data_IF_149310258852
#
_entry.id   IF_149310258852
#
_cell.length_a   1.000
_cell.length_b   1.000
_cell.length_c   1.000
_cell.angle_alpha   90.00
_cell.angle_beta   90.00
_cell.angle_gamma   90.00
#
_symmetry.space_group_name_H-M   'P 1'
#
loop_
_entity.id
_entity.type
_entity.pdbx_description
1 polymer ?
#
# COMPACT_ATOMS: atom_id res chain seq x y z
N UNK A 1 82.07 20.65 8.18
CA UNK A 1 81.37 21.37 9.42
C UNK A 1 79.91 21.50 8.76
N UNK A 2 78.79 20.40 8.96
CA UNK A 2 77.56 20.29 9.34
C UNK A 2 76.71 20.60 8.95
N UNK A 3 76.23 19.94 7.16
CA UNK A 3 75.06 20.58 6.25
C UNK A 3 73.70 19.81 7.03
N UNK A 4 72.94 21.11 7.67
CA UNK A 4 71.44 20.58 7.89
C UNK A 4 70.62 20.15 6.47
N UNK A 5 69.72 19.45 6.67
CA UNK A 5 68.92 18.68 5.52
C UNK A 5 67.55 18.81 6.10
N UNK A 6 67.16 19.44 5.72
CA UNK A 6 65.21 19.69 6.20
C UNK A 6 64.91 18.63 5.52
N UNK A 7 63.98 17.52 6.33
CA UNK A 7 63.38 16.72 6.28
C UNK A 7 61.69 17.07 5.93
N UNK A 8 61.59 16.97 4.84
CA UNK A 8 60.59 17.52 3.99
C UNK A 8 59.35 16.04 4.36
N UNK A 9 58.11 16.75 4.81
CA UNK A 9 56.95 15.36 6.09
C UNK A 9 56.30 15.09 4.75
N UNK A 10 56.06 13.93 3.56
CA UNK A 10 55.34 13.53 2.24
C UNK A 10 54.13 13.57 3.24
N UNK A 11 53.24 14.30 3.09
CA UNK A 11 51.81 14.04 3.28
C UNK A 11 50.89 13.03 2.41
N UNK A 12 50.87 11.45 2.59
CA UNK A 12 50.24 10.96 1.71
C UNK A 12 48.87 11.17 1.94
N UNK A 13 47.89 11.16 0.68
CA UNK A 13 46.92 11.84 1.13
C UNK A 13 46.39 9.68 0.61
N UNK A 14 45.79 9.45 1.39
CA UNK A 14 44.99 7.69 1.14
C UNK A 14 43.73 7.94 0.46
N UNK A 15 43.20 8.24 -0.83
CA UNK A 15 42.15 7.76 -1.29
C UNK A 15 41.68 6.38 -1.81
N UNK A 16 40.35 6.68 -0.54
CA UNK A 16 39.87 5.16 -0.31
C UNK A 16 38.37 5.48 -1.67
N UNK A 17 38.62 3.90 -2.00
CA UNK A 17 37.70 3.87 -3.34
C UNK A 17 36.00 3.59 -2.65
N UNK A 18 35.45 4.75 -2.84
CA UNK A 18 33.64 4.87 -2.81
C UNK A 18 33.04 4.01 -3.73
N UNK A 19 33.09 2.52 -2.65
CA UNK A 19 31.66 1.50 -3.64
C UNK A 19 30.82 1.88 -3.29
N UNK A 20 29.78 2.44 -4.55
CA UNK A 20 28.43 2.68 -4.42
C UNK A 20 27.94 0.98 -4.47
N UNK A 21 27.04 0.45 -3.61
CA UNK A 21 26.08 -0.61 -3.77
C UNK A 21 24.53 0.02 -4.23
N UNK A 22 24.95 -0.09 -5.39
CA UNK A 22 23.38 -0.54 -6.11
C UNK A 22 22.30 -1.15 -5.63
N UNK A 23 21.66 -0.87 -4.59
CA UNK A 23 19.99 -1.51 -4.05
C UNK A 23 19.59 -1.48 -5.18
N UNK A 24 18.98 -2.84 -5.81
CA UNK A 24 18.00 -3.18 -6.55
C UNK A 24 16.76 -2.47 -6.05
N UNK A 25 16.09 -1.78 -7.04
CA UNK A 25 14.90 -0.89 -7.00
C UNK A 25 13.80 -1.87 -7.12
N UNK A 26 13.21 -1.94 -6.34
CA UNK A 26 12.06 -2.93 -5.71
C UNK A 26 10.97 -2.33 -6.97
N UNK A 27 10.01 -2.07 -7.93
CA UNK A 27 9.36 -1.79 -8.97
C UNK A 27 8.01 -2.28 -8.15
N UNK A 28 7.55 -1.43 -7.53
CA UNK A 28 6.14 -1.31 -6.19
C UNK A 28 4.98 -1.65 -7.71
N UNK A 29 3.91 -2.46 -7.45
CA UNK A 29 2.95 -2.48 -8.13
C UNK A 29 2.12 -1.51 -7.57
N UNK A 30 1.20 -0.71 -8.80
CA UNK A 30 0.30 0.52 -8.03
C UNK A 30 -0.97 -0.62 -7.64
N UNK A 31 -1.40 0.08 -6.58
CA UNK A 31 -2.51 -0.28 -5.84
C UNK A 31 -4.16 -0.51 -6.50
N UNK A 32 -5.13 -1.46 -6.90
CA UNK A 32 -5.81 -0.79 -7.43
C UNK A 32 -7.42 -0.69 -6.70
N UNK A 33 -7.96 0.47 -7.08
CA UNK A 33 -8.84 1.19 -6.12
C UNK A 33 -9.85 1.45 -6.31
N UNK A 34 -10.75 1.68 -5.83
CA UNK A 34 -12.49 1.48 -6.27
C UNK A 34 -13.19 2.20 -5.34
N UNK A 35 -14.19 3.13 -6.15
CA UNK A 35 -14.64 4.36 -5.30
C UNK A 35 -16.23 3.96 -5.09
N UNK A 36 -17.18 4.41 -4.34
CA UNK A 36 -18.54 4.66 -4.18
C UNK A 36 -18.15 5.83 -3.14
N UNK A 37 -19.10 7.33 -3.42
CA UNK A 37 -19.26 8.23 -3.23
C UNK A 37 -18.01 8.81 -2.89
N UNK A 38 -17.47 8.90 -1.13
CA UNK A 38 -16.29 9.26 -0.70
C UNK A 38 -15.43 8.22 -0.26
N UNK A 39 -16.04 6.63 0.41
CA UNK A 39 -15.83 5.40 0.70
C UNK A 39 -14.82 4.90 -1.13
N UNK A 40 -13.94 4.01 -0.14
CA UNK A 40 -13.10 3.42 -1.18
C UNK A 40 -13.04 1.86 -0.37
N UNK A 41 -12.53 0.56 -1.59
CA UNK A 41 -11.70 -0.25 -1.37
C UNK A 41 -10.81 -0.09 -2.15
N UNK A 42 -9.52 -1.02 -1.71
CA UNK A 42 -8.08 -0.98 -1.84
C UNK A 42 -7.27 -1.94 -2.04
N UNK A 43 -6.79 -2.74 -3.23
CA UNK A 43 -6.34 -4.51 -3.28
C UNK A 43 -4.40 -3.85 -3.84
N UNK A 44 -4.00 -3.84 -2.36
CA UNK A 44 -2.02 -3.76 -2.82
C UNK A 44 -1.94 -5.22 -3.07
N UNK A 45 -1.37 -5.28 -4.42
CA UNK A 45 -0.61 -5.68 -5.26
C UNK A 45 0.70 -6.82 -4.49
N UNK A 46 1.49 -6.28 -3.91
CA UNK A 46 2.52 -6.32 -3.49
C UNK A 46 2.28 -7.08 -1.70
N UNK A 47 1.41 -6.21 -1.03
CA UNK A 47 1.07 -7.38 0.40
C UNK A 47 0.02 -8.30 -0.23
N UNK A 48 -0.73 -8.41 -1.14
CA UNK A 48 -1.98 -9.08 -1.51
C UNK A 48 -3.15 -8.95 -0.47
N UNK A 49 -3.39 -7.54 -0.42
CA UNK A 49 -4.09 -7.28 1.15
C UNK A 49 -5.16 -6.29 0.35
N UNK A 50 -6.51 -6.83 0.43
CA UNK A 50 -7.46 -5.81 0.20
C UNK A 50 -8.09 -5.13 1.69
N UNK A 51 -7.95 -3.68 1.39
CA UNK A 51 -8.72 -2.67 2.62
C UNK A 51 -9.56 -2.41 1.89
N UNK A 52 -11.27 -1.40 3.44
CA UNK A 52 -11.92 -0.93 2.94
C UNK A 52 -12.24 -0.20 3.76
N UNK A 53 -12.73 1.56 3.65
CA UNK A 53 -12.83 2.42 4.21
C UNK A 53 -14.21 2.73 3.92
N UNK A 54 -14.35 3.58 5.52
CA UNK A 54 -15.62 4.70 5.52
C UNK A 54 -14.97 6.04 5.75
N UNK A 55 -15.30 7.26 4.81
CA UNK A 55 -14.70 8.56 4.56
C UNK A 55 -15.64 9.22 5.19
N UNK A 56 -16.82 8.99 5.22
CA UNK A 56 -17.89 9.63 5.53
C UNK A 56 -18.81 9.61 6.88
N UNK A 57 -19.18 10.97 7.51
CA UNK A 57 -19.72 10.94 9.02
C UNK A 57 -20.89 10.91 9.06
N UNK A 58 -21.57 10.34 8.72
CA UNK A 58 -23.06 9.64 7.62
C UNK A 58 -24.16 8.60 8.88
N UNK A 59 -23.45 7.70 9.48
CA UNK A 59 -23.63 6.32 9.87
C UNK A 59 -23.75 5.24 9.04
N UNK A 60 -23.96 5.37 7.54
CA UNK A 60 -23.80 3.98 6.43
C UNK A 60 -22.93 3.08 7.12
N UNK A 61 -23.18 2.06 6.72
CA UNK A 61 -22.22 0.83 7.08
C UNK A 61 -21.62 0.52 5.65
N UNK A 62 -20.43 0.54 5.66
CA UNK A 62 -19.35 0.75 4.56
C UNK A 62 -18.89 -0.99 4.32
N UNK A 63 -18.40 -1.35 3.09
CA UNK A 63 -17.94 -2.78 2.76
C UNK A 63 -17.67 -3.21 1.68
N UNK A 64 -16.37 -4.07 1.42
CA UNK A 64 -16.22 -5.12 0.36
C UNK A 64 -16.99 -5.87 0.37
N UNK A 65 -17.91 -6.21 -0.91
CA UNK A 65 -17.36 -7.70 -1.77
C UNK A 65 -16.45 -8.09 -2.39
N UNK A 66 -16.18 -9.30 -2.22
CA UNK A 66 -14.92 -9.94 -2.87
C UNK A 66 -15.55 -11.44 -3.11
N UNK A 67 -14.45 -11.87 -3.81
CA UNK A 67 -13.79 -12.76 -4.23
C UNK A 67 -12.54 -13.39 -4.10
N UNK A 68 -11.95 -14.64 -3.88
CA UNK A 68 -10.63 -15.31 -3.68
C UNK A 68 -10.77 -15.77 -4.74
N UNK A 69 -9.01 -15.76 -5.44
CA UNK A 69 -8.64 -16.67 -6.53
C UNK A 69 -8.79 -18.16 -6.59
N UNK A 70 -8.96 -18.42 -5.45
CA UNK A 70 -9.26 -19.81 -4.87
C UNK A 70 -10.77 -20.51 -4.94
N UNK A 71 -11.58 -18.99 -5.08
CA UNK A 71 -12.87 -19.48 -4.75
C UNK A 71 -13.51 -18.89 -4.98
N UNK A 72 -14.68 -19.23 -5.99
CA UNK A 72 -15.87 -18.22 -6.59
C UNK A 72 -16.97 -17.63 -5.64
N UNK A 73 -16.64 -18.03 -4.42
CA UNK A 73 -17.85 -17.30 -3.02
C UNK A 73 -17.52 -15.84 -2.73
N UNK A 74 -18.58 -15.14 -3.04
CA UNK A 74 -18.25 -14.04 -2.49
C UNK A 74 -18.39 -14.20 -0.57
N UNK A 75 -17.33 -13.05 -0.25
CA UNK A 75 -17.08 -12.63 1.07
C UNK A 75 -17.11 -11.06 1.16
N UNK A 76 -17.70 -10.96 2.26
CA UNK A 76 -17.73 -9.74 2.82
C UNK A 76 -16.54 -9.00 3.75
N UNK A 77 -16.06 -7.79 3.32
CA UNK A 77 -15.13 -7.39 4.83
C UNK A 77 -15.98 -5.96 5.29
N UNK A 78 -15.93 -5.55 6.35
CA UNK A 78 -16.91 -4.80 6.67
C UNK A 78 -16.20 -3.79 7.18
N UNK A 79 -15.91 -1.81 7.11
CA UNK A 79 -15.51 -1.35 8.48
C UNK A 79 -16.22 -1.41 9.46
N UNK A 80 -16.44 -1.79 10.53
CA UNK A 80 -17.24 -1.40 11.06
C UNK A 80 -16.79 0.01 12.59
N UNK A 81 -15.84 0.46 12.30
CA UNK A 81 -15.25 1.86 12.63
C UNK A 81 -15.82 3.20 12.33
N UNK A 82 -16.39 2.90 11.30
CA UNK A 82 -16.68 4.15 10.12
C UNK A 82 -15.90 5.11 9.89
N UNK A 83 -16.10 6.40 10.01
CA UNK A 83 -15.17 7.60 9.56
C UNK A 83 -13.85 7.41 10.43
N UNK A 84 -13.81 6.53 11.97
CA UNK A 84 -12.95 6.76 12.53
C UNK A 84 -11.42 6.16 12.11
N UNK A 85 -10.22 6.76 12.35
CA UNK A 85 -8.80 6.06 11.94
C UNK A 85 -8.82 5.24 11.40
N UNK A 86 -8.87 4.17 10.49
CA UNK A 86 -8.38 3.00 10.37
C UNK A 86 -9.30 2.45 9.06
N UNK A 87 -8.84 1.21 8.84
CA UNK A 87 -9.99 0.71 7.64
C UNK A 87 -9.46 -1.33 7.56
N UNK A 88 -10.59 -1.37 7.79
CA UNK A 88 -10.88 -2.80 7.56
C UNK A 88 -9.93 -3.61 6.70
N UNK A 89 -9.51 -4.61 6.93
CA UNK A 89 -8.60 -5.52 6.43
C UNK A 89 -8.72 -7.07 5.92
N UNK A 90 -8.55 -7.67 4.72
CA UNK A 90 -7.70 -9.15 4.64
C UNK A 90 -6.79 -9.19 4.11
N UNK A 91 -6.15 -9.89 4.10
CA UNK A 91 -4.68 -11.02 3.31
C UNK A 91 -5.57 -11.73 2.22
N UNK A 92 -5.02 -11.65 1.26
CA UNK A 92 -5.38 -12.73 0.21
C UNK A 92 -5.45 -12.96 -1.41
N UNK A 93 -4.99 -13.84 -1.95
CA UNK A 93 -5.10 -13.61 -3.34
C UNK A 93 -6.84 -13.05 -4.10
N UNK A 94 -7.06 -12.27 -4.18
CA UNK A 94 -8.50 -11.86 -4.71
C UNK A 94 -8.28 -11.57 -5.94
N UNK A 95 -9.35 -11.86 -6.58
CA UNK A 95 -9.49 -12.31 -8.24
C UNK A 95 -10.72 -11.15 -8.31
N UNK A 96 -11.64 -10.64 -7.86
CA UNK A 96 -12.20 -9.11 -8.01
C UNK A 96 -13.02 -8.85 -6.86
N UNK A 97 -13.43 -7.48 -6.70
CA UNK A 97 -14.15 -6.93 -5.49
C UNK A 97 -14.66 -5.58 -5.79
N UNK A 98 -15.88 -5.26 -5.08
CA UNK A 98 -16.46 -4.12 -5.03
C UNK A 98 -16.49 -3.13 -3.67
N UNK A 99 -16.61 -1.80 -3.30
CA UNK A 99 -17.50 -1.36 -2.85
C UNK A 99 -18.57 -1.13 -2.52
N UNK A 100 -18.98 -1.36 -1.20
CA UNK A 100 -20.71 -0.86 -1.18
C UNK A 100 -20.94 0.16 0.06
N UNK A 101 -21.84 1.04 0.28
CA UNK A 101 -22.63 1.29 0.79
C UNK A 101 -24.18 0.85 1.19
N UNK A 102 -24.51 0.77 2.75
CA UNK A 102 -25.80 0.22 3.55
C UNK A 102 -26.55 1.74 3.34
N UNK A 103 -27.23 2.01 2.21
CA UNK A 103 -27.62 3.66 2.43
C UNK A 103 -28.93 3.38 2.91
N UNK A 104 -29.93 4.88 3.15
CA UNK A 104 -31.65 4.54 3.67
C UNK A 104 -32.27 3.79 2.45
N UNK A 105 -32.04 3.80 1.08
CA UNK A 105 -32.39 3.42 0.38
C UNK A 105 -32.27 2.22 -0.48
N UNK A 106 -31.00 1.36 0.39
CA UNK A 106 -30.41 -0.14 0.19
C UNK A 106 -29.06 -0.01 -0.41
N UNK A 107 -28.43 -0.93 -0.67
CA UNK A 107 -26.91 -0.95 -0.87
C UNK A 107 -26.84 -0.44 -2.00
N UNK A 108 -26.14 0.80 -2.33
CA UNK A 108 -25.60 1.39 -3.27
C UNK A 108 -24.28 0.92 -3.29
N UNK A 109 -23.66 0.48 -4.95
CA UNK A 109 -22.39 0.15 -4.69
C UNK A 109 -21.54 0.28 -5.92
N UNK A 110 -20.64 0.09 -6.17
CA UNK A 110 -19.03 0.30 -7.39
C UNK A 110 -19.86 -0.83 -8.36
N UNK A 111 -19.15 -0.92 -9.45
CA UNK A 111 -18.83 -2.04 -10.42
C UNK A 111 -17.33 -2.57 -9.90
N UNK A 112 -18.03 -4.23 -10.44
CA UNK A 112 -16.51 -4.93 -10.02
C UNK A 112 -15.73 -4.86 -10.85
N UNK A 113 -14.51 -4.12 -9.74
CA UNK A 113 -13.04 -4.46 -10.26
C UNK A 113 -12.68 -5.48 -10.39
N UNK A 114 -11.39 -6.15 -11.46
CA UNK A 114 -10.80 -7.09 -11.15
C UNK A 114 -9.34 -6.98 -11.29
N UNK A 115 -8.88 -7.77 -10.54
CA UNK A 115 -7.16 -7.65 -9.83
C UNK A 115 -6.30 -8.12 -10.73
#
# INVERSE_FOLDING_TARGET
>A
MIRLRHAGIALALAVAPLTLSTGLAHAATTPLVVTQGSDYAVYDYDTKTLSVCDMESDGHWVYALYEKTSDSKALKLVDDNGSDAGCASVSGSVYRFRVCEDDMFGDSCSEWART
#
